data_IF_052406600413
#
_entry.id   IF_052406600413
#
_cell.length_a   1.000
_cell.length_b   1.000
_cell.length_c   1.000
_cell.angle_alpha   90.00
_cell.angle_beta   90.00
_cell.angle_gamma   90.00
#
_symmetry.space_group_name_H-M   'P 1'
#
loop_
_entity.id
_entity.type
_entity.pdbx_description
1 polymer ?
#
# COMPACT_ATOMS: atom_id res chain seq x y z
N UNK A 1 -7.87 -18.14 -21.98
CA UNK A 1 -7.42 -16.51 -22.12
C UNK A 1 -7.60 -16.34 -20.36
N UNK A 2 -8.75 -16.50 -19.86
CA UNK A 2 -9.11 -16.28 -18.19
C UNK A 2 -8.31 -17.11 -16.91
N UNK A 3 -8.10 -17.92 -17.72
CA UNK A 3 -8.10 -19.30 -16.56
C UNK A 3 -6.48 -19.29 -16.06
N UNK A 4 -5.73 -19.20 -17.95
CA UNK A 4 -4.11 -19.00 -17.40
C UNK A 4 -4.10 -17.49 -16.45
N UNK A 5 -4.53 -16.66 -16.79
CA UNK A 5 -4.65 -15.02 -15.81
C UNK A 5 -4.63 -14.99 -14.50
N UNK A 6 -5.64 -15.75 -14.01
CA UNK A 6 -6.10 -16.16 -12.62
C UNK A 6 -4.81 -16.70 -11.99
N UNK A 7 -4.54 -17.91 -12.26
CA UNK A 7 -3.60 -18.46 -12.00
C UNK A 7 -2.04 -17.63 -11.54
N UNK A 8 -1.99 -17.38 -12.73
CA UNK A 8 -0.69 -15.74 -12.73
C UNK A 8 -0.79 -14.70 -11.76
N UNK A 9 -2.01 -14.47 -11.61
CA UNK A 9 -2.67 -13.23 -10.54
C UNK A 9 -2.29 -13.78 -9.18
N UNK A 10 -3.06 -15.51 -8.98
CA UNK A 10 -2.79 -15.97 -7.45
C UNK A 10 -1.32 -16.30 -7.12
N UNK A 11 -0.43 -16.85 -7.96
CA UNK A 11 0.93 -16.38 -7.80
C UNK A 11 1.68 -15.05 -7.31
N UNK A 12 1.29 -14.22 -8.32
CA UNK A 12 2.25 -13.31 -8.09
C UNK A 12 1.44 -12.95 -6.50
N UNK A 13 0.11 -12.83 -6.59
CA UNK A 13 -0.51 -12.43 -4.97
C UNK A 13 0.32 -13.40 -3.84
N UNK A 14 0.78 -14.39 -3.95
CA UNK A 14 1.32 -15.28 -2.85
C UNK A 14 2.81 -14.61 -3.01
N UNK A 15 3.17 -14.54 -3.97
CA UNK A 15 4.94 -13.75 -4.17
C UNK A 15 4.91 -12.44 -3.11
N UNK A 16 3.71 -11.31 -3.97
CA UNK A 16 3.93 -10.33 -3.00
C UNK A 16 3.30 -10.24 -1.84
N UNK A 17 2.82 -11.12 -1.01
CA UNK A 17 2.08 -11.22 0.09
C UNK A 17 3.20 -10.71 1.28
N UNK A 18 4.40 -10.89 1.55
CA UNK A 18 5.26 -10.81 2.52
C UNK A 18 5.92 -9.20 2.20
N UNK A 19 6.48 -9.38 0.64
CA UNK A 19 6.51 -7.84 0.49
C UNK A 19 5.63 -6.74 0.79
N UNK A 20 4.88 -7.12 0.05
CA UNK A 20 3.77 -5.91 0.65
C UNK A 20 3.61 -5.44 1.78
N UNK A 21 3.44 -6.32 2.84
CA UNK A 21 3.38 -5.97 4.26
C UNK A 21 5.22 -5.32 4.83
N UNK A 22 6.12 -5.82 4.50
CA UNK A 22 7.52 -4.81 4.73
C UNK A 22 7.41 -4.13 4.23
N UNK A 23 7.03 -3.65 3.13
CA UNK A 23 6.62 -2.28 2.78
C UNK A 23 5.79 -1.35 3.43
N UNK A 24 4.60 -1.70 3.94
CA UNK A 24 3.91 -0.79 4.66
C UNK A 24 4.42 -0.67 5.94
N UNK A 25 5.09 -1.35 6.43
CA UNK A 25 6.48 -1.50 7.57
C UNK A 25 7.02 -0.32 7.79
N UNK A 26 7.84 -0.36 6.66
CA UNK A 26 8.94 0.55 6.38
C UNK A 26 8.80 1.97 5.75
N UNK A 27 7.23 1.87 5.27
CA UNK A 27 6.84 3.38 5.02
C UNK A 27 6.04 3.97 6.33
N UNK A 28 5.63 3.50 7.04
CA UNK A 28 5.52 3.68 8.28
C UNK A 28 6.76 4.15 9.49
N UNK A 29 8.01 3.50 9.17
CA UNK A 29 8.85 3.54 10.13
C UNK A 29 9.38 4.82 9.09
N UNK A 30 9.74 5.12 8.21
CA UNK A 30 10.43 6.53 7.37
C UNK A 30 9.44 7.75 7.52
N UNK A 31 8.48 7.47 7.29
CA UNK A 31 7.48 7.96 7.58
C UNK A 31 7.49 8.92 8.76
N UNK A 32 8.03 8.38 10.22
CA UNK A 32 7.49 8.12 11.56
C UNK A 32 6.70 8.04 12.08
N UNK A 33 5.66 7.54 11.64
CA UNK A 33 4.12 7.07 11.98
C UNK A 33 3.97 5.69 12.33
N UNK A 34 5.16 5.10 12.94
CA UNK A 34 4.72 3.92 13.18
C UNK A 34 3.41 3.47 14.62
N UNK A 35 3.42 4.99 15.11
CA UNK A 35 1.83 4.90 16.15
C UNK A 35 0.85 4.52 15.50
N UNK A 36 0.60 4.69 14.15
CA UNK A 36 -0.55 4.56 13.02
C UNK A 36 -0.76 2.90 12.58
N UNK A 37 0.09 2.07 13.42
CA UNK A 37 0.27 0.38 12.52
C UNK A 37 -0.94 -0.47 12.62
N UNK A 38 -2.14 0.32 13.81
CA UNK A 38 -3.23 -0.35 13.85
C UNK A 38 -4.49 -0.09 12.29
N UNK A 39 -3.95 0.98 12.00
CA UNK A 39 -4.55 1.19 10.66
C UNK A 39 -4.32 0.44 9.39
N UNK A 40 -3.04 -0.49 9.69
CA UNK A 40 -2.72 -1.72 8.34
C UNK A 40 -3.92 -2.76 8.71
N UNK A 41 -3.97 -3.13 9.85
CA UNK A 41 -5.30 -4.27 10.82
C UNK A 41 -6.51 -3.91 10.38
N UNK A 42 -7.13 -2.49 10.19
CA UNK A 42 -7.58 -1.76 9.87
C UNK A 42 -8.32 -1.97 8.46
N UNK A 43 -7.35 -1.54 7.48
CA UNK A 43 -7.89 -1.31 6.31
C UNK A 43 -6.90 -2.09 5.46
N UNK A 44 -6.08 -3.16 5.59
CA UNK A 44 -5.54 -3.55 4.90
C UNK A 44 -6.07 -4.53 3.98
N UNK A 45 -7.22 -4.86 4.38
CA UNK A 45 -7.73 -5.84 3.37
C UNK A 45 -9.04 -5.17 2.80
N UNK A 46 -8.98 -3.66 3.04
CA UNK A 46 -10.15 -3.42 2.24
C UNK A 46 -10.04 -2.91 0.67
N UNK A 47 -9.31 -3.96 -0.19
CA UNK A 47 -8.83 -3.42 -1.56
C UNK A 47 -9.12 -5.03 -2.38
N UNK A 48 -9.07 -5.19 -3.47
CA UNK A 48 -9.63 -6.62 -4.02
C UNK A 48 -8.30 -7.27 -4.09
N UNK A 49 -7.00 -6.86 -4.30
CA UNK A 49 -5.80 -7.50 -4.16
C UNK A 49 -5.27 -7.63 -2.71
N UNK A 50 -5.22 -8.84 -1.74
CA UNK A 50 -4.94 -8.42 -0.80
C UNK A 50 -3.10 -8.33 -0.37
N UNK A 51 -2.38 -7.87 -1.19
CA UNK A 51 -1.60 -6.98 -0.97
C UNK A 51 -1.41 -5.62 -0.82
N UNK A 52 -2.47 -5.01 -1.90
CA UNK A 52 -1.75 -3.65 -2.52
C UNK A 52 -2.60 -2.79 -1.41
N UNK A 53 -3.62 -3.12 -0.38
CA UNK A 53 -4.02 -2.88 0.58
C UNK A 53 -3.63 -2.41 1.75
N UNK A 54 -2.40 -2.90 2.01
CA UNK A 54 -1.80 -2.50 3.11
C UNK A 54 -0.76 -1.37 3.20
N UNK A 55 -0.01 -0.95 1.21
CA UNK A 55 0.67 -0.46 1.73
C UNK A 55 -0.07 0.98 1.23
N UNK A 56 -1.29 1.16 0.91
CA UNK A 56 -2.82 1.97 0.56
C UNK A 56 -3.00 2.35 2.27
N UNK A 57 -3.15 1.93 2.89
CA UNK A 57 -3.52 1.55 4.32
C UNK A 57 -2.75 2.34 5.05
N UNK A 58 -1.39 1.76 4.54
CA UNK A 58 -0.10 3.30 5.28
C UNK A 58 -0.45 4.41 4.42
N UNK A 59 0.00 4.52 3.73
CA UNK A 59 -0.26 5.93 2.82
C UNK A 59 -1.48 6.43 3.40
N UNK A 60 -2.99 6.35 3.42
CA UNK A 60 -3.84 6.95 3.86
C UNK A 60 -3.63 7.23 5.26
N UNK A 61 -3.44 6.16 5.90
CA UNK A 61 -3.01 6.92 7.51
C UNK A 61 -1.72 8.03 7.76
N UNK A 62 -0.62 8.08 6.64
CA UNK A 62 0.64 9.13 6.59
C UNK A 62 -0.94 10.44 6.15
N UNK A 63 -1.63 10.23 5.69
CA UNK A 63 -2.07 11.73 4.82
C UNK A 63 -2.55 12.10 5.64
N UNK A 64 -3.39 11.06 6.47
CA UNK A 64 -5.25 11.33 7.17
C UNK A 64 -5.94 12.11 6.05
N UNK A 65 -6.54 10.59 5.35
CA UNK A 65 -7.08 10.45 4.42
C UNK A 65 -8.15 8.98 4.18
N UNK A 66 -8.77 8.93 2.97
CA UNK A 66 -9.49 7.78 2.85
C UNK A 66 -9.38 7.80 1.38
N UNK A 67 -9.11 6.52 0.62
CA UNK A 67 -8.75 5.84 -1.08
C UNK A 67 -9.98 5.07 -0.70
N UNK A 68 -9.94 4.78 -2.30
CA UNK A 68 -10.87 3.83 -2.58
C UNK A 68 -12.58 5.07 -2.58
N UNK A 69 -13.81 3.90 -2.92
CA UNK A 69 -15.15 4.74 -2.66
C UNK A 69 -15.49 4.04 -4.40
N UNK A 70 -17.12 4.50 -4.34
CA UNK A 70 -17.63 4.23 -5.36
C UNK A 70 -16.70 4.87 -6.64
N UNK A 71 -16.62 4.14 -7.73
CA UNK A 71 -16.12 4.53 -9.20
C UNK A 71 -17.07 4.26 -10.46
N UNK A 72 -17.16 5.74 -10.93
CA UNK A 72 -18.16 5.36 -12.40
C UNK A 72 -17.39 4.99 -13.66
N UNK A 73 -17.92 3.78 -13.90
CA UNK A 73 -17.00 3.01 -15.48
C UNK A 73 -17.98 2.87 -15.99
N UNK A 74 -18.02 3.76 -17.63
CA UNK A 74 -18.82 3.34 -18.23
C UNK A 74 -20.34 3.77 -17.89
N UNK A 75 -20.67 4.49 -17.18
CA UNK A 75 -22.28 4.26 -16.12
C UNK A 75 -22.45 3.41 -15.64
N UNK A 76 -21.68 2.62 -14.75
CA UNK A 76 -22.37 1.65 -13.96
C UNK A 76 -20.79 1.61 -12.93
N UNK A 77 -21.82 2.42 -11.73
CA UNK A 77 -21.49 2.52 -10.31
C UNK A 77 -20.31 0.89 -9.57
N UNK A 78 -19.59 0.90 -10.03
CA UNK A 78 -18.63 0.11 -9.14
C UNK A 78 -18.62 0.38 -7.28
N UNK A 79 -19.15 -0.16 -6.77
CA UNK A 79 -18.96 0.13 -5.05
C UNK A 79 -17.27 -0.72 -4.39
N UNK A 80 -16.85 0.21 -4.29
CA UNK A 80 -15.40 -0.84 -3.53
C UNK A 80 -15.20 0.15 -2.19
N UNK A 81 -14.48 -0.89 -1.29
CA UNK A 81 -14.31 -0.16 0.12
C UNK A 81 -13.64 0.86 0.25
N UNK A 82 -14.18 1.86 1.10
CA UNK A 82 -13.01 2.73 1.64
C UNK A 82 -11.93 2.28 2.37
N UNK A 83 -10.49 2.73 1.64
CA UNK A 83 -9.32 2.90 3.19
C UNK A 83 -9.11 4.17 3.98
N UNK A 84 -9.61 3.99 4.92
CA UNK A 84 -9.67 5.12 6.23
C UNK A 84 -10.61 5.60 6.14
N UNK A 85 -10.66 6.68 7.13
CA UNK A 85 -12.12 7.72 7.17
C UNK A 85 -12.54 8.75 6.87
N UNK A 86 -10.92 9.81 6.63
CA UNK A 86 -11.30 11.32 7.07
C UNK A 86 -11.25 11.42 5.23
N UNK A 87 -12.67 12.20 4.85
CA UNK A 87 -13.32 12.36 3.73
C UNK A 87 -12.49 13.54 3.23
N UNK A 88 -11.53 14.25 2.61
CA UNK A 88 -10.78 15.04 2.22
C UNK A 88 -10.17 15.13 0.85
N UNK A 89 -10.24 17.10 -0.12
CA UNK A 89 -9.77 16.72 -1.01
C UNK A 89 -7.99 16.24 -1.17
N UNK A 90 -7.88 15.73 -1.88
CA UNK A 90 -6.63 15.93 -2.49
C UNK A 90 -5.99 16.97 -3.00
N UNK A 91 -4.44 17.49 -2.41
CA UNK A 91 -3.71 18.80 -2.51
C UNK A 91 -2.37 17.92 -3.39
N UNK A 92 -1.93 18.69 -4.57
CA UNK A 92 -0.33 18.65 -4.45
C UNK A 92 0.89 18.02 -3.20
N UNK A 93 0.32 18.78 -2.28
CA UNK A 93 1.33 18.18 -1.19
C UNK A 93 1.04 16.59 -0.52
N UNK A 94 -0.12 16.39 -0.87
CA UNK A 94 -0.44 14.98 -0.83
C UNK A 94 -0.07 14.13 -1.57
N UNK A 95 0.30 14.33 -2.71
CA UNK A 95 1.24 13.67 -3.89
C UNK A 95 2.44 14.09 -3.54
N UNK A 96 3.37 14.96 -3.04
CA UNK A 96 4.14 15.50 -2.88
C UNK A 96 5.09 14.39 -2.34
N UNK A 97 4.47 14.61 -0.86
CA UNK A 97 4.36 13.51 0.74
C UNK A 97 4.29 12.18 0.22
N UNK A 98 3.44 11.97 -0.71
CA UNK A 98 3.24 10.57 -0.89
C UNK A 98 4.53 9.88 -1.63
N UNK A 99 4.96 10.78 -2.71
CA UNK A 99 6.13 10.56 -3.21
C UNK A 99 7.57 10.29 -2.86
N UNK A 100 7.87 11.06 -1.92
CA UNK A 100 8.79 11.44 -0.88
C UNK A 100 9.10 10.36 0.11
N UNK A 101 7.73 9.62 0.59
CA UNK A 101 7.60 8.63 1.41
C UNK A 101 7.92 7.05 0.42
N UNK A 102 7.42 7.25 -0.38
CA UNK A 102 8.02 6.05 -1.67
C UNK A 102 9.31 6.17 -1.62
N UNK A 103 9.99 7.19 -2.32
CA UNK A 103 11.37 6.79 -2.60
C UNK A 103 12.21 7.33 -0.93
N UNK A 104 11.69 7.35 -0.10
CA UNK A 104 12.45 6.89 0.98
C UNK A 104 12.52 5.49 1.17
N UNK A 105 11.19 4.86 1.00
CA UNK A 105 10.98 3.19 1.44
C UNK A 105 11.53 2.58 0.36
N UNK A 106 11.63 2.99 -0.68
CA UNK A 106 12.59 2.14 -1.71
C UNK A 106 13.68 2.17 -1.54
N UNK A 107 14.85 3.46 -0.82
CA UNK A 107 16.11 3.54 -0.42
C UNK A 107 16.39 2.57 0.50
N UNK A 108 15.68 2.38 1.78
CA UNK A 108 15.33 1.72 2.78
C UNK A 108 15.51 0.47 2.61
N UNK A 109 14.95 0.05 1.94
CA UNK A 109 14.61 -1.05 1.44
C UNK A 109 15.97 -1.42 0.12
N UNK A 110 16.37 -0.57 -0.76
CA UNK A 110 17.59 -1.11 -0.72
C UNK A 110 18.73 -1.27 0.07
N UNK A 111 18.90 -0.44 0.80
CA UNK A 111 19.94 -0.50 2.41
C UNK A 111 19.83 -1.97 2.71
N UNK A 112 18.74 -1.97 2.38
CA UNK A 112 18.12 -3.64 4.12
C UNK A 112 18.53 -4.53 3.28
N UNK A 113 18.46 -4.59 1.47
CA UNK A 113 18.91 -5.99 0.93
C UNK A 113 20.47 -5.47 0.22
N UNK A 114 21.15 -4.63 0.35
CA UNK A 114 22.90 -4.51 0.38
C UNK A 114 23.17 -5.08 2.24
N UNK A 115 22.54 -4.88 2.71
CA UNK A 115 22.88 -5.58 4.31
C UNK A 115 23.07 -6.95 4.33
N UNK A 116 21.93 -7.31 4.08
CA UNK A 116 21.31 -8.65 4.34
C UNK A 116 22.68 -9.66 3.14
N UNK A 117 22.68 -9.04 2.14
CA UNK A 117 23.50 -9.52 0.90
C UNK A 117 25.06 -9.56 1.10
N UNK A 118 25.26 -8.71 1.86
CA UNK A 118 26.79 -8.75 2.66
C UNK A 118 27.05 -9.57 3.73
N UNK A 119 26.13 -9.52 4.83
CA UNK A 119 25.63 -10.66 5.84
C UNK A 119 26.04 -12.01 5.05
N UNK A 120 25.62 -12.10 4.25
CA UNK A 120 25.19 -13.30 4.03
C UNK A 120 26.05 -14.31 3.14
N UNK A 121 27.28 -13.40 2.93
CA UNK A 121 28.65 -13.90 2.16
C UNK A 121 29.60 -13.92 3.17
#
# INVERSE_FOLDING_TARGET
YKEFGEAAARLDDVANYIPARLTACLMLLVSGNWHKRDFLTRFGRAHLSPNSGYPEATLAAILDCRFGGTHDYFGQAVEKPYIGVNDRPFTTEDMLIATKINSNTELAMGLLVCLLSILLQ
#
